data_IF_981665221006
#
_entry.id   IF_981665221006
#
_cell.length_a   1.000
_cell.length_b   1.000
_cell.length_c   1.000
_cell.angle_alpha   90.00
_cell.angle_beta   90.00
_cell.angle_gamma   90.00
#
_symmetry.space_group_name_H-M   'P 1'
#
loop_
_entity.id
_entity.type
_entity.pdbx_description
1 polymer ?
#
# COMPACT_ATOMS: atom_id res chain seq x y z
N UNK A 1 -21.75 -5.61 -4.47
CA UNK A 1 -20.17 -5.32 -2.79
C UNK A 1 -19.65 -3.94 -3.89
N UNK A 2 -18.58 -3.40 -2.84
CA UNK A 2 -17.86 -2.24 -3.54
C UNK A 2 -16.97 -2.26 -4.40
N UNK A 3 -16.16 -3.29 -4.54
CA UNK A 3 -15.36 -3.57 -5.61
C UNK A 3 -15.63 -3.99 -6.97
N UNK A 4 -17.68 -4.33 -7.33
CA UNK A 4 -17.84 -4.10 -8.39
C UNK A 4 -18.76 -3.25 -9.00
N UNK A 5 -18.43 -1.96 -8.36
CA UNK A 5 -18.77 -0.56 -8.69
C UNK A 5 -18.25 -0.28 -9.81
N UNK A 6 -17.19 -0.67 -10.19
CA UNK A 6 -15.81 -0.22 -10.98
C UNK A 6 -16.21 -0.99 -12.69
N UNK A 7 -17.16 -2.33 -12.08
CA UNK A 7 -17.06 -3.09 -13.39
C UNK A 7 -18.12 -2.61 -14.58
N UNK A 8 -19.21 -1.41 -14.49
CA UNK A 8 -20.09 -1.11 -15.35
C UNK A 8 -19.48 -0.30 -16.47
N UNK A 9 -18.45 0.27 -15.62
CA UNK A 9 -17.76 1.25 -16.31
C UNK A 9 -16.07 0.69 -16.91
N UNK A 10 -15.61 -0.33 -16.08
CA UNK A 10 -14.41 -1.14 -16.56
C UNK A 10 -14.37 -2.19 -16.58
N UNK A 11 -15.51 -3.17 -17.18
CA UNK A 11 -15.15 -4.15 -17.01
C UNK A 11 -13.89 -5.40 -16.93
N UNK A 12 -14.27 -6.40 -15.92
CA UNK A 12 -12.66 -7.28 -15.59
C UNK A 12 -12.23 -6.55 -14.35
N UNK A 13 -12.42 -5.32 -13.92
CA UNK A 13 -10.97 -4.91 -12.96
C UNK A 13 -11.07 -5.68 -11.77
N UNK A 14 -12.43 -5.94 -11.20
CA UNK A 14 -12.32 -7.08 -10.43
C UNK A 14 -11.47 -8.58 -10.24
N UNK A 15 -11.76 -9.03 -11.69
CA UNK A 15 -10.79 -10.13 -11.95
C UNK A 15 -9.48 -9.74 -12.00
N UNK A 16 -9.10 -8.78 -12.42
CA UNK A 16 -7.69 -8.32 -12.86
C UNK A 16 -6.89 -7.97 -10.88
N UNK A 17 -8.00 -7.50 -10.28
CA UNK A 17 -7.32 -7.32 -8.78
C UNK A 17 -7.76 -9.02 -8.13
N UNK A 18 -8.20 -9.81 -8.58
CA UNK A 18 -7.85 -10.94 -8.12
C UNK A 18 -6.49 -11.92 -8.67
N UNK A 19 -6.03 -11.27 -10.02
CA UNK A 19 -5.07 -11.91 -10.42
C UNK A 19 -3.89 -11.02 -9.87
N UNK A 20 -3.91 -10.02 -9.62
CA UNK A 20 -3.07 -8.97 -9.11
C UNK A 20 -2.24 -9.84 -7.95
N UNK A 21 -3.50 -10.29 -6.51
CA UNK A 21 -3.20 -10.21 -5.43
C UNK A 21 -2.54 -12.22 -5.20
N UNK A 22 -3.19 -13.08 -6.48
CA UNK A 22 -2.76 -14.28 -6.39
C UNK A 22 -1.05 -14.49 -6.99
N UNK A 23 -0.89 -13.08 -8.28
CA UNK A 23 0.50 -12.95 -8.78
C UNK A 23 1.79 -12.66 -7.73
N UNK A 24 1.02 -11.23 -6.71
CA UNK A 24 1.70 -11.18 -5.33
C UNK A 24 2.48 -12.57 -4.11
N UNK A 25 1.51 -12.95 -4.41
CA UNK A 25 1.92 -14.48 -3.35
C UNK A 25 2.90 -15.29 -4.11
N UNK A 26 2.72 -15.52 -5.76
CA UNK A 26 3.36 -16.75 -6.05
C UNK A 26 4.65 -15.60 -6.14
N UNK A 27 4.99 -14.66 -6.58
CA UNK A 27 6.05 -13.74 -6.82
C UNK A 27 6.34 -14.05 -5.24
N UNK A 28 6.32 -13.44 -3.81
CA UNK A 28 6.76 -13.76 -2.96
C UNK A 28 7.06 -15.33 -2.60
N UNK A 29 6.32 -16.17 -2.89
CA UNK A 29 7.05 -17.52 -2.55
C UNK A 29 8.61 -17.54 -3.26
N UNK A 30 8.20 -16.79 -4.64
CA UNK A 30 9.30 -17.57 -5.67
C UNK A 30 10.75 -16.93 -4.78
N UNK A 31 10.80 -15.36 -4.94
CA UNK A 31 11.58 -14.29 -4.57
C UNK A 31 12.06 -13.86 -3.10
N UNK A 32 10.90 -14.54 -2.27
CA UNK A 32 11.12 -14.54 -0.76
C UNK A 32 10.77 -15.37 -0.06
N UNK A 33 11.55 -16.67 -0.06
CA UNK A 33 11.28 -17.99 0.52
C UNK A 33 11.49 -17.80 1.96
N UNK A 34 12.34 -17.22 2.28
CA UNK A 34 12.47 -17.01 3.84
C UNK A 34 11.50 -15.93 4.49
N UNK A 35 10.57 -15.02 3.99
CA UNK A 35 9.69 -14.78 4.42
C UNK A 35 8.09 -15.43 4.76
N UNK A 36 7.79 -15.16 6.35
CA UNK A 36 6.32 -16.01 6.66
C UNK A 36 5.89 -15.12 5.76
N UNK A 37 4.57 -15.67 4.75
CA UNK A 37 3.51 -15.39 4.18
C UNK A 37 2.24 -16.27 4.29
N UNK A 38 1.47 -16.17 4.71
CA UNK A 38 0.43 -16.80 4.39
C UNK A 38 0.41 -17.08 3.01
N UNK A 39 0.10 -18.99 2.98
CA UNK A 39 -0.61 -19.42 1.67
C UNK A 39 -1.50 -19.32 0.84
N UNK A 40 -1.19 -19.05 -0.58
CA UNK A 40 -2.75 -18.84 -1.35
C UNK A 40 -2.90 -20.28 -1.46
N UNK A 41 -4.24 -20.79 -0.76
CA UNK A 41 -5.26 -21.99 -0.88
C UNK A 41 -5.64 -22.14 -1.46
N UNK A 42 -5.75 -21.18 -2.72
CA UNK A 42 -7.51 -21.00 -3.65
C UNK A 42 -7.83 -19.64 -3.89
N UNK A 43 -7.90 -19.39 -5.67
CA UNK A 43 -8.53 -18.43 -6.02
C UNK A 43 -9.86 -18.51 -6.52
N UNK A 44 -10.46 -17.71 -6.60
CA UNK A 44 -11.90 -18.23 -7.87
C UNK A 44 -11.95 -17.14 -9.00
N UNK A 45 -12.45 -17.23 -10.03
CA UNK A 45 -12.49 -16.56 -11.27
C UNK A 45 -13.89 -16.51 -11.68
N UNK A 46 -14.60 -15.30 -11.99
CA UNK A 46 -15.69 -16.47 -12.47
C UNK A 46 -16.24 -17.11 -13.80
N UNK A 47 -16.56 -17.98 -13.19
CA UNK A 47 -16.68 -19.35 -14.31
C UNK A 47 -15.61 -20.62 -13.96
N UNK A 48 -14.63 -20.39 -12.67
CA UNK A 48 -13.99 -21.28 -12.23
C UNK A 48 -13.95 -21.11 -10.89
N UNK A 49 -14.70 -22.43 -10.12
CA UNK A 49 -14.42 -22.26 -8.75
C UNK A 49 -13.28 -22.79 -8.43
N UNK A 50 -11.86 -22.83 -7.29
CA UNK A 50 -11.06 -22.62 -6.83
C UNK A 50 -10.97 -22.93 -4.82
N UNK A 51 -11.40 -23.43 -4.32
CA UNK A 51 -11.11 -22.98 -2.85
C UNK A 51 -11.06 -24.28 -2.36
N UNK A 52 -9.68 -24.21 -1.28
CA UNK A 52 -9.88 -25.40 -0.49
C UNK A 52 -9.55 -25.08 0.55
N UNK A 53 -11.03 -25.39 1.36
CA UNK A 53 -10.78 -25.22 3.04
C UNK A 53 -9.95 -25.75 3.65
N UNK A 54 -9.64 -25.02 4.52
CA UNK A 54 -8.38 -24.83 5.48
C UNK A 54 -8.49 -26.15 6.28
N UNK A 55 -9.57 -26.81 6.73
CA UNK A 55 -9.55 -28.20 7.05
C UNK A 55 -8.97 -29.41 6.42
N UNK A 56 -8.95 -29.09 4.98
CA UNK A 56 -8.20 -29.97 4.01
C UNK A 56 -6.40 -29.80 3.87
N UNK A 57 -5.89 -29.07 4.86
CA UNK A 57 -4.85 -28.47 4.91
C UNK A 57 -3.90 -29.84 5.47
N UNK A 58 -2.79 -30.09 5.17
CA UNK A 58 -2.44 -31.35 5.46
C UNK A 58 -1.95 -30.62 7.19
N UNK A 59 -1.59 -31.83 7.77
CA UNK A 59 -1.19 -31.66 9.23
C UNK A 59 0.31 -30.83 9.30
N UNK A 60 1.44 -31.60 8.76
CA UNK A 60 2.67 -31.19 8.37
C UNK A 60 2.37 -29.67 7.92
N UNK A 61 1.66 -29.05 7.14
CA UNK A 61 1.48 -27.50 6.72
C UNK A 61 1.45 -27.04 8.20
N UNK A 62 0.11 -27.57 8.52
CA UNK A 62 -0.20 -26.61 10.02
C UNK A 62 0.51 -26.69 10.93
N UNK A 63 1.56 -27.91 11.04
CA UNK A 63 2.56 -27.30 11.91
C UNK A 63 3.83 -26.65 10.99
N UNK A 64 3.76 -26.78 9.80
CA UNK A 64 4.51 -25.21 9.12
C UNK A 64 4.30 -23.85 9.37
N UNK A 65 3.10 -23.41 9.16
CA UNK A 65 2.19 -22.23 9.84
C UNK A 65 2.50 -21.50 11.34
N UNK A 66 2.30 -22.83 12.41
CA UNK A 66 2.83 -22.68 13.77
C UNK A 66 4.24 -22.00 14.05
N UNK A 67 5.06 -22.72 13.09
CA UNK A 67 6.47 -22.01 13.30
C UNK A 67 6.69 -21.02 12.49
N UNK A 68 5.13 -20.49 11.77
CA UNK A 68 6.56 -18.91 10.71
C UNK A 68 5.52 -18.40 11.65
N UNK A 69 5.07 -18.16 12.78
CA UNK A 69 4.23 -17.04 13.22
C UNK A 69 5.57 -16.10 14.04
N UNK A 70 5.73 -14.72 13.76
CA UNK A 70 6.86 -14.21 13.98
C UNK A 70 6.98 -14.29 15.72
N UNK A 71 7.79 -14.53 16.37
CA UNK A 71 7.91 -14.65 17.99
C UNK A 71 8.67 -13.51 18.39
N UNK A 72 8.49 -12.43 17.57
CA UNK A 72 9.28 -10.96 17.79
C UNK A 72 8.96 -10.15 16.85
N UNK A 73 8.42 -8.60 17.41
CA UNK A 73 8.40 -7.71 16.21
C UNK A 73 9.83 -7.46 15.72
N UNK A 74 10.90 -7.57 16.36
CA UNK A 74 11.94 -7.51 15.68
C UNK A 74 12.68 -8.37 14.47
N UNK A 75 11.70 -9.47 14.42
CA UNK A 75 12.08 -10.27 12.90
C UNK A 75 11.38 -10.19 11.95
N UNK A 76 10.03 -9.78 12.53
CA UNK A 76 8.70 -9.23 11.64
C UNK A 76 9.32 -8.21 10.25
N UNK A 77 9.67 -6.93 11.45
CA UNK A 77 10.30 -5.56 10.97
C UNK A 77 11.62 -6.06 9.63
N UNK A 78 12.61 -6.99 10.22
CA UNK A 78 13.40 -7.10 9.37
C UNK A 78 13.13 -7.95 8.02
N UNK A 79 12.18 -8.88 8.28
CA UNK A 79 11.83 -9.26 7.33
C UNK A 79 10.76 -8.34 6.04
N UNK A 80 10.09 -7.28 6.41
CA UNK A 80 9.72 -5.92 6.03
C UNK A 80 10.60 -5.49 5.19
N UNK A 81 11.85 -5.24 6.22
CA UNK A 81 13.11 -4.95 5.12
C UNK A 81 13.36 -5.29 4.44
N UNK A 82 13.62 -6.87 4.30
CA UNK A 82 14.17 -7.99 3.17
C UNK A 82 13.37 -8.12 2.19
N UNK A 83 12.44 -8.01 2.28
CA UNK A 83 11.20 -7.84 1.50
C UNK A 83 11.37 -6.31 0.19
N UNK A 84 11.43 -5.51 0.81
CA UNK A 84 11.63 -4.21 0.33
C UNK A 84 13.11 -4.46 -0.25
N UNK A 85 13.95 -5.15 -0.10
CA UNK A 85 15.46 -5.26 -1.05
C UNK A 85 14.93 -6.31 -1.65
N UNK A 86 14.64 -6.91 -1.50
CA UNK A 86 14.07 -8.02 -2.91
C UNK A 86 13.13 -7.70 -3.76
N UNK A 87 11.98 -6.77 -3.69
CA UNK A 87 11.60 -6.05 -4.24
C UNK A 87 12.41 -4.72 -5.20
N UNK A 88 13.11 -3.98 -4.66
CA UNK A 88 13.84 -3.21 -5.44
C UNK A 88 15.20 -3.98 -6.32
N UNK A 89 15.57 -5.06 -5.88
CA UNK A 89 16.56 -6.04 -6.37
C UNK A 89 15.87 -6.86 -7.94
N UNK A 90 14.44 -7.14 -7.70
CA UNK A 90 13.93 -8.21 -8.80
C UNK A 90 13.02 -7.52 -9.78
N UNK A 91 11.99 -6.24 -8.79
CA UNK A 91 11.20 -5.18 -9.54
C UNK A 91 12.00 -5.01 -10.80
N UNK A 92 11.68 -4.63 -12.03
CA UNK A 92 12.33 -3.57 -13.47
C UNK A 92 12.18 -2.14 -12.92
N UNK A 93 10.61 -2.06 -12.05
CA UNK A 93 10.04 -0.43 -12.42
C UNK A 93 10.39 -0.04 -11.25
N UNK A 94 11.11 -0.53 -10.12
CA UNK A 94 11.69 -0.15 -8.47
C UNK A 94 12.00 0.96 -8.46
N UNK A 95 13.06 1.61 -9.53
CA UNK A 95 13.81 2.03 -9.46
C UNK A 95 13.92 3.34 -10.75
N UNK A 96 13.63 4.59 -10.89
CA UNK A 96 12.73 5.44 -11.53
C UNK A 96 14.19 6.28 -12.58
N UNK A 97 14.97 6.01 -11.86
CA UNK A 97 16.37 6.52 -12.47
C UNK A 97 17.37 6.88 -11.33
N UNK A 98 18.60 7.15 -11.60
CA UNK A 98 19.44 7.12 -10.76
C UNK A 98 19.58 7.61 -9.42
N UNK A 99 19.10 8.73 -9.61
CA UNK A 99 18.74 9.81 -8.84
C UNK A 99 17.92 9.32 -7.79
N UNK A 100 17.18 8.65 -8.15
CA UNK A 100 15.59 7.97 -6.98
C UNK A 100 16.44 7.18 -6.46
N UNK A 101 17.04 6.21 -7.40
CA UNK A 101 17.93 5.03 -6.91
C UNK A 101 18.54 5.61 -5.45
N UNK A 102 19.19 6.27 -5.78
CA UNK A 102 20.31 6.89 -4.78
C UNK A 102 19.61 7.33 -3.23
N UNK A 103 18.52 7.98 -3.78
CA UNK A 103 17.13 7.92 -2.74
C UNK A 103 17.01 6.86 -1.80
N UNK A 104 16.18 6.36 -2.58
CA UNK A 104 15.51 4.94 -1.77
C UNK A 104 16.28 4.13 -1.48
N UNK A 105 17.57 3.50 -2.07
CA UNK A 105 18.76 3.36 -1.18
C UNK A 105 19.18 3.72 0.22
N UNK A 106 19.36 4.86 -0.44
CA UNK A 106 19.91 5.59 0.85
C UNK A 106 18.65 5.64 2.30
N UNK A 107 17.15 5.55 1.98
CA UNK A 107 16.18 5.70 2.90
C UNK A 107 16.23 3.88 3.77
N UNK A 108 16.53 3.06 2.56
CA UNK A 108 16.29 1.86 2.77
C UNK A 108 17.40 1.53 3.80
N UNK A 109 18.39 2.05 3.71
CA UNK A 109 19.65 1.74 4.64
C UNK A 109 19.66 2.32 5.77
N UNK A 110 19.29 3.43 5.54
CA UNK A 110 18.87 4.66 6.97
C UNK A 110 17.53 3.88 8.01
N UNK A 111 16.57 3.68 7.40
CA UNK A 111 15.73 2.98 8.00
C UNK A 111 16.18 1.59 8.70
N UNK A 112 16.77 0.78 8.10
CA UNK A 112 17.58 -0.32 8.71
C UNK A 112 18.29 0.25 9.80
N UNK A 113 19.00 1.27 9.60
CA UNK A 113 20.42 1.94 10.60
C UNK A 113 19.71 2.23 11.95
N UNK A 114 18.53 3.09 11.80
CA UNK A 114 17.63 3.07 13.16
C UNK A 114 16.84 2.58 13.74
N UNK A 115 16.61 1.27 13.23
CA UNK A 115 15.44 0.18 13.14
C UNK A 115 15.63 -0.39 14.55
N UNK A 116 16.80 -0.59 15.05
CA UNK A 116 17.04 -0.84 16.77
C UNK A 116 16.57 0.18 17.63
N UNK A 117 16.25 1.23 17.05
CA UNK A 117 15.79 2.33 18.14
C UNK A 117 13.98 2.50 17.77
N UNK A 118 13.26 1.81 17.09
CA UNK A 118 11.74 1.32 16.70
C UNK A 118 11.16 0.63 18.08
N UNK A 119 12.37 0.22 18.74
CA UNK A 119 11.65 -0.84 19.91
C UNK A 119 12.54 -0.24 21.37
N UNK A 120 11.61 -0.19 21.68
CA UNK A 120 12.07 -0.86 24.09
C UNK A 120 12.55 -2.38 23.57
N UNK A 121 13.38 -2.84 24.20
CA UNK A 121 13.28 -4.38 24.36
C UNK A 121 12.50 -4.90 25.45
N UNK A 122 11.72 -4.27 26.11
CA UNK A 122 10.90 -4.25 27.28
C UNK A 122 9.46 -4.52 26.82
N UNK A 123 8.84 -3.49 25.51
CA UNK A 123 7.73 -3.79 25.38
C UNK A 123 7.25 -4.80 23.97
N UNK A 124 8.10 -5.08 23.01
CA UNK A 124 8.03 -6.27 22.26
C UNK A 124 7.83 -7.20 22.66
N UNK A 125 7.10 -7.76 23.84
CA UNK A 125 6.81 -9.31 23.64
C UNK A 125 5.49 -9.56 24.40
N UNK A 126 4.50 -7.95 25.56
CA UNK A 126 3.62 -8.08 26.17
C UNK A 126 2.19 -7.96 25.98
N UNK A 127 2.27 -6.87 24.78
CA UNK A 127 1.31 -6.39 24.36
C UNK A 127 0.37 -6.38 23.00
N UNK A 128 -0.42 -7.78 22.32
CA UNK A 128 -0.80 -7.60 20.98
C UNK A 128 -2.07 -6.84 21.43
N UNK A 129 -2.74 -6.07 20.04
CA UNK A 129 -4.13 -5.38 20.12
C UNK A 129 -4.45 -5.88 18.85
N UNK A 130 -5.75 -5.84 18.69
CA UNK A 130 -6.09 -5.97 17.17
C UNK A 130 -6.21 -4.70 16.46
N UNK A 131 -5.43 -4.65 15.66
CA UNK A 131 -5.35 -3.48 14.74
C UNK A 131 -5.77 -3.61 13.11
N UNK A 132 -6.59 -2.67 13.13
CA UNK A 132 -7.33 -2.61 12.08
C UNK A 132 -6.57 -1.73 10.57
N UNK A 133 -5.92 -2.49 10.27
CA UNK A 133 -4.74 -1.70 9.42
C UNK A 133 -5.44 -1.24 7.95
N UNK A 134 -6.53 -1.40 7.24
CA UNK A 134 -7.29 -1.02 6.34
C UNK A 134 -8.12 -0.13 6.68
N UNK A 135 -8.60 0.75 8.14
CA UNK A 135 -9.64 1.30 8.23
C UNK A 135 -9.49 2.89 7.84
N UNK A 136 -10.77 3.14 6.91
CA UNK A 136 -10.28 4.32 6.36
C UNK A 136 -12.13 4.82 5.96
N UNK A 137 -12.53 6.55 5.77
CA UNK A 137 -13.48 6.69 6.01
C UNK A 137 -14.52 6.20 5.66
N UNK A 138 -14.38 5.45 4.04
CA UNK A 138 -15.40 4.61 3.21
C UNK A 138 -15.82 3.30 4.14
N UNK A 139 -14.75 3.16 4.73
CA UNK A 139 -15.43 1.87 5.82
C UNK A 139 -15.74 2.17 6.95
N UNK A 140 -16.55 3.09 7.35
CA UNK A 140 -17.09 3.89 8.23
C UNK A 140 -18.64 4.15 8.18
N UNK A 141 -19.66 3.74 8.67
CA UNK A 141 -20.80 4.28 8.52
C UNK A 141 -21.50 4.89 9.71
N UNK A 142 -22.11 5.77 9.43
CA UNK A 142 -22.78 6.65 10.54
C UNK A 142 -23.97 7.03 10.51
N UNK A 143 -24.72 7.42 11.80
CA UNK A 143 -26.20 7.98 11.64
C UNK A 143 -26.38 9.75 11.40
N UNK A 144 -27.47 9.98 11.55
CA UNK A 144 -27.32 11.33 11.09
C UNK A 144 -27.18 12.42 11.80
N UNK A 145 -26.68 11.67 13.47
CA UNK A 145 -25.80 12.50 14.74
C UNK A 145 -24.53 12.26 14.48
N UNK A 146 -23.63 11.74 13.47
CA UNK A 146 -22.37 11.49 13.03
C UNK A 146 -21.95 10.25 14.06
N UNK A 147 -23.11 9.14 14.76
CA UNK A 147 -22.52 8.23 15.75
C UNK A 147 -22.03 6.69 14.97
N UNK A 148 -21.05 6.25 14.83
CA UNK A 148 -20.58 5.04 14.19
C UNK A 148 -21.64 4.21 14.35
N UNK A 149 -22.30 3.83 13.36
CA UNK A 149 -23.35 2.62 13.29
C UNK A 149 -22.67 1.06 13.09
N UNK A 150 -21.61 1.19 11.73
CA UNK A 150 -21.30 0.02 11.13
C UNK A 150 -20.04 -0.16 10.60
N UNK A 151 -18.96 -0.41 10.97
CA UNK A 151 -17.33 -0.58 10.42
C UNK A 151 -17.46 -1.79 9.30
N UNK A 152 -17.07 -1.52 8.41
CA UNK A 152 -16.87 -2.70 7.31
C UNK A 152 -15.40 -2.96 6.97
N UNK A 153 -15.25 -4.17 5.60
CA UNK A 153 -14.14 -4.32 5.39
C UNK A 153 -12.92 -4.63 6.46
N UNK A 154 -13.03 -5.54 7.39
CA UNK A 154 -12.76 -6.07 8.43
C UNK A 154 -10.93 -6.85 8.07
N UNK A 155 -11.25 -7.08 6.84
CA UNK A 155 -9.99 -8.31 6.31
C UNK A 155 -8.79 -8.46 6.39
N UNK A 156 -8.19 -7.26 6.30
CA UNK A 156 -6.54 -7.21 6.63
C UNK A 156 -6.65 -6.74 8.27
N UNK A 157 -7.53 -7.17 8.91
CA UNK A 157 -7.68 -6.68 10.66
C UNK A 157 -6.68 -7.49 11.33
N UNK A 158 -5.57 -7.52 11.59
CA UNK A 158 -4.99 -8.18 12.21
C UNK A 158 -4.22 -8.02 14.31
N UNK A 159 -3.50 -8.87 14.43
CA UNK A 159 -3.12 -9.15 16.03
C UNK A 159 -1.35 -8.36 15.75
N UNK A 160 -1.64 -7.39 15.74
CA UNK A 160 -0.11 -6.67 15.98
C UNK A 160 0.40 -5.99 17.26
N UNK A 161 1.62 -5.85 17.37
CA UNK A 161 2.35 -5.29 18.47
C UNK A 161 1.63 -3.90 18.97
N UNK A 162 1.01 -3.91 19.73
CA UNK A 162 0.44 -2.19 20.33
C UNK A 162 1.61 -0.80 19.65
N UNK A 163 2.89 -1.77 19.58
CA UNK A 163 3.83 -0.18 18.93
C UNK A 163 3.59 -0.12 17.88
N UNK A 164 2.68 -1.14 17.18
CA UNK A 164 2.59 -0.40 15.42
C UNK A 164 0.96 0.34 15.04
N UNK A 165 0.50 0.35 16.10
CA UNK A 165 -1.13 1.19 16.57
C UNK A 165 -0.74 2.55 16.28
N UNK A 166 -1.26 3.27 15.48
CA UNK A 166 -1.23 4.93 15.17
C UNK A 166 -2.45 5.55 14.70
N UNK A 167 -2.72 6.80 15.24
CA UNK A 167 -3.87 7.60 15.04
C UNK A 167 -3.63 7.16 12.97
N UNK A 168 -4.93 6.94 12.66
CA UNK A 168 -5.34 7.13 10.92
C UNK A 168 -4.66 8.28 10.59
N UNK A 169 -3.94 8.36 9.43
CA UNK A 169 -3.42 9.38 8.95
C UNK A 169 -4.27 10.02 7.78
N UNK A 170 -5.43 9.50 7.46
CA UNK A 170 -6.51 10.57 6.75
C UNK A 170 -7.04 11.23 7.30
N UNK A 171 -6.88 11.38 8.61
CA UNK A 171 -8.05 12.65 9.63
C UNK A 171 -7.94 13.93 8.58
N UNK A 172 -7.19 14.00 7.64
CA UNK A 172 -7.18 15.45 6.87
C UNK A 172 -7.17 15.02 5.46
N UNK A 173 -7.75 13.81 4.97
CA UNK A 173 -7.92 13.76 3.76
C UNK A 173 -6.47 13.94 2.90
N UNK A 174 -5.08 13.31 3.74
CA UNK A 174 -4.42 13.77 3.15
C UNK A 174 -3.66 12.20 2.68
N UNK A 175 -2.64 12.38 2.13
CA UNK A 175 -1.57 11.04 2.06
C UNK A 175 -0.68 11.03 2.23
N UNK A 176 0.06 9.85 3.11
CA UNK A 176 0.54 10.08 4.57
C UNK A 176 2.27 10.67 4.22
N UNK A 177 2.87 10.70 2.97
CA UNK A 177 3.48 11.66 2.27
C UNK A 177 3.49 12.59 2.17
N UNK A 178 2.24 13.50 2.22
CA UNK A 178 1.80 14.98 2.38
C UNK A 178 1.60 15.57 3.28
N UNK A 179 2.04 14.66 4.60
CA UNK A 179 2.00 15.27 5.72
C UNK A 179 3.32 16.51 6.35
N UNK A 180 3.63 17.40 5.69
CA UNK A 180 4.61 18.14 5.87
C UNK A 180 4.08 19.35 5.48
N UNK A 181 4.99 20.01 6.50
CA UNK A 181 5.05 21.71 6.29
C UNK A 181 3.23 22.09 6.53
N UNK A 182 2.74 23.22 6.25
CA UNK A 182 1.37 23.41 6.66
C UNK A 182 0.50 22.37 6.93
N UNK A 183 0.71 21.13 5.89
CA UNK A 183 -0.53 20.18 6.02
C UNK A 183 -0.24 19.30 7.46
N UNK A 184 0.95 19.58 7.43
CA UNK A 184 1.59 18.52 8.68
C UNK A 184 1.16 19.47 9.76
N UNK A 185 0.94 20.55 9.78
CA UNK A 185 0.80 21.19 11.01
C UNK A 185 -1.26 21.42 11.24
N UNK A 186 -1.92 21.19 9.86
CA UNK A 186 -3.59 21.12 10.11
C UNK A 186 -3.35 19.32 10.80
N UNK A 187 -2.23 18.38 10.01
CA UNK A 187 -2.72 17.19 10.25
C UNK A 187 -2.37 17.22 12.32
N UNK A 188 -1.65 17.74 12.79
CA UNK A 188 -1.34 17.71 13.75
C UNK A 188 -2.17 18.29 14.94
N UNK A 189 -3.10 19.50 14.53
CA UNK A 189 -4.24 19.92 14.91
C UNK A 189 -5.45 18.44 15.21
N UNK A 190 -5.69 17.84 14.16
CA UNK A 190 -6.49 16.64 14.20
C UNK A 190 -6.46 15.67 14.80
N UNK A 191 -4.75 15.41 14.62
CA UNK A 191 -4.31 14.28 15.68
C UNK A 191 -4.75 14.77 16.92
N UNK A 192 -4.76 15.96 17.81
CA UNK A 192 -4.71 15.94 19.13
C UNK A 192 -6.28 16.03 19.57
N UNK A 193 -7.00 16.61 18.25
CA UNK A 193 -8.51 16.60 18.17
C UNK A 193 -9.06 14.86 18.78
N UNK A 194 -8.27 14.23 17.85
CA UNK A 194 -8.61 12.41 17.73
C UNK A 194 -7.98 11.94 19.35
N UNK A 195 -7.14 12.18 19.88
CA UNK A 195 -6.21 11.66 21.12
C UNK A 195 -7.23 12.21 22.23
N UNK A 196 -7.70 13.20 22.50
CA UNK A 196 -8.43 13.74 23.55
C UNK A 196 -9.66 13.65 23.76
N UNK A 197 -11.14 12.66 22.96
CA UNK A 197 -11.57 12.50 23.65
C UNK A 197 -11.30 10.41 23.63
N UNK A 198 -10.25 10.19 23.34
CA UNK A 198 -9.45 8.60 23.84
C UNK A 198 -9.22 8.86 25.32
N UNK A 199 -8.28 10.17 25.74
CA UNK A 199 -7.73 10.51 26.77
C UNK A 199 -9.28 11.16 27.57
N UNK A 200 -10.01 11.00 27.50
CA UNK A 200 -11.52 11.38 28.23
C UNK A 200 -12.43 10.43 28.66
N UNK A 201 -12.41 9.03 27.87
CA UNK A 201 -12.74 7.94 27.84
C UNK A 201 -12.42 7.40 28.99
N UNK A 202 -10.49 7.26 28.68
CA UNK A 202 -9.89 6.87 29.94
C UNK A 202 -10.28 6.80 31.19
N UNK A 203 -10.15 7.94 31.25
CA UNK A 203 -10.29 8.72 32.61
C UNK A 203 -11.90 8.19 33.19
N UNK A 204 -13.02 8.23 32.77
CA UNK A 204 -14.18 8.27 32.55
C UNK A 204 -14.42 6.19 32.87
N UNK A 205 -13.52 5.54 31.88
CA UNK A 205 -13.48 3.65 32.62
C UNK A 205 -12.79 3.52 33.77
N UNK A 206 -11.78 4.67 34.52
CA UNK A 206 -10.99 3.96 35.40
C UNK A 206 -10.02 3.07 34.82
N UNK A 207 -9.84 2.95 33.48
CA UNK A 207 -8.65 2.40 32.74
C UNK A 207 -7.27 2.85 33.19
N UNK A 208 -6.40 2.04 32.88
CA UNK A 208 -4.76 2.33 32.87
C UNK A 208 -4.56 3.09 31.59
N UNK A 209 -3.86 4.77 31.42
CA UNK A 209 -4.18 5.52 30.71
C UNK A 209 -2.83 4.94 30.04
N UNK A 210 -3.19 4.38 28.50
CA UNK A 210 -2.24 3.57 27.80
C UNK A 210 -2.50 4.05 26.31
N UNK A 211 -3.34 4.44 25.54
CA UNK A 211 -3.37 4.19 24.60
C UNK A 211 -3.24 6.27 24.41
N UNK A 212 -4.15 6.83 24.70
CA UNK A 212 -4.09 8.28 24.68
C UNK A 212 -2.47 8.88 24.65
N UNK A 213 -2.13 8.09 25.97
CA UNK A 213 -0.40 8.65 26.41
C UNK A 213 0.46 7.61 25.30
N UNK A 214 0.56 6.76 25.17
CA UNK A 214 1.26 6.01 23.80
C UNK A 214 1.05 6.70 22.61
N UNK A 215 -0.27 7.37 21.95
CA UNK A 215 -0.34 8.49 20.87
C UNK A 215 0.54 9.64 20.98
N UNK A 216 0.78 10.20 21.87
CA UNK A 216 1.08 11.30 22.38
C UNK A 216 2.67 11.24 22.55
N UNK A 217 3.29 10.13 22.96
CA UNK A 217 4.20 9.34 22.93
C UNK A 217 4.91 9.06 21.56
N UNK A 218 4.04 8.42 20.69
CA UNK A 218 4.19 8.08 19.20
C UNK A 218 4.41 8.91 18.50
N UNK A 219 3.95 10.22 18.08
CA UNK A 219 3.89 11.18 17.67
C UNK A 219 5.64 12.31 18.29
N UNK A 220 5.62 12.19 19.56
CA UNK A 220 6.78 13.03 19.63
C UNK A 220 8.03 12.51 19.90
N UNK A 221 7.82 10.71 19.87
CA UNK A 221 9.21 10.17 18.79
C UNK A 221 9.02 9.46 18.20
N UNK A 222 8.44 10.50 16.77
CA UNK A 222 8.57 9.85 15.60
C UNK A 222 8.11 8.96 15.19
N UNK A 223 7.44 7.73 15.90
CA UNK A 223 6.83 6.30 15.90
C UNK A 223 6.53 6.14 14.97
N UNK A 224 4.75 7.45 15.23
CA UNK A 224 3.92 7.37 14.21
C UNK A 224 5.07 6.92 12.34
N UNK A 225 5.86 8.46 12.20
CA UNK A 225 6.43 8.52 10.62
C UNK A 225 7.49 6.62 10.36
N UNK A 226 7.82 6.15 11.15
CA UNK A 226 9.08 4.99 11.53
C UNK A 226 7.75 3.71 11.14
N UNK A 227 6.40 3.78 11.74
CA UNK A 227 5.21 2.87 11.41
C UNK A 227 4.94 2.73 10.06
N UNK A 228 4.43 3.96 9.84
CA UNK A 228 4.10 4.57 8.11
C UNK A 228 5.35 4.38 6.74
N UNK A 229 6.62 4.51 7.45
CA UNK A 229 7.67 4.06 6.64
C UNK A 229 7.50 2.62 6.27
N UNK A 230 7.44 1.86 7.11
CA UNK A 230 7.55 0.29 7.25
C UNK A 230 5.77 -0.42 6.27
N UNK A 231 5.29 0.19 6.87
CA UNK A 231 3.65 -0.34 6.06
C UNK A 231 3.23 0.26 5.08
N UNK A 232 4.73 1.14 4.14
CA UNK A 232 4.04 1.30 2.86
C UNK A 232 5.74 0.82 1.66
N UNK A 233 5.33 0.68 0.38
CA UNK A 233 6.21 0.19 -0.32
C UNK A 233 6.92 1.18 -1.13
N UNK A 234 6.20 2.74 -1.11
CA UNK A 234 6.70 3.69 -1.91
C UNK A 234 6.62 4.86 -1.15
N UNK A 235 6.42 4.70 0.03
CA UNK A 235 5.97 6.22 0.94
C UNK A 235 7.49 5.92 1.87
N UNK A 236 7.95 5.12 2.32
CA UNK A 236 8.94 5.05 2.87
C UNK A 236 10.17 6.13 2.85
N UNK A 237 10.49 6.07 1.24
CA UNK A 237 11.87 7.41 1.27
C UNK A 237 11.05 8.77 1.60
N UNK A 238 9.73 8.96 1.60
CA UNK A 238 9.32 10.40 1.68
C UNK A 238 9.53 10.49 3.62
N UNK A 239 9.29 9.44 4.08
CA UNK A 239 9.19 9.38 5.44
C UNK A 239 10.43 9.20 6.12
N UNK A 240 11.12 8.94 5.80
CA UNK A 240 12.45 8.92 5.43
C UNK A 240 12.93 10.37 6.01
N UNK A 241 12.65 10.83 4.44
CA UNK A 241 13.58 12.29 4.17
C UNK A 241 12.94 13.36 5.09
N UNK A 242 11.67 13.33 4.99
CA UNK A 242 10.85 14.36 5.94
C UNK A 242 10.99 14.06 7.33
N UNK A 243 10.54 13.00 8.08
CA UNK A 243 10.32 13.14 9.48
C UNK A 243 11.71 11.99 10.23
N UNK A 244 12.42 11.12 9.73
CA UNK A 244 12.77 10.59 10.14
C UNK A 244 14.67 11.17 10.31
N UNK A 245 15.02 11.15 8.92
CA UNK A 245 16.40 11.94 8.42
C UNK A 245 16.49 12.95 9.51
N UNK A 246 15.73 14.43 9.91
CA UNK A 246 15.99 15.65 9.93
C UNK A 246 16.62 15.60 11.96
N UNK A 247 15.77 14.31 12.39
CA UNK A 247 16.19 13.96 13.77
C UNK A 247 17.78 14.00 13.80
N UNK A 248 18.10 13.39 13.04
CA UNK A 248 19.76 12.76 13.28
C UNK A 248 20.76 13.62 12.21
N UNK A 249 20.13 14.12 11.44
CA UNK A 249 20.83 15.12 10.40
C UNK A 249 20.31 16.77 10.41
N UNK A 250 20.71 17.63 11.15
CA UNK A 250 20.30 18.87 10.93
C UNK A 250 20.23 19.74 9.53
N UNK A 251 21.91 19.32 9.02
CA UNK A 251 21.97 19.56 7.53
C UNK A 251 21.97 18.20 7.03
N UNK A 252 21.54 18.61 5.49
CA UNK A 252 21.50 17.12 4.54
C UNK A 252 21.79 18.16 3.24
N UNK A 253 22.86 17.50 2.72
CA UNK A 253 23.17 17.29 1.14
C UNK A 253 23.28 16.40 0.45
N UNK A 254 22.27 16.08 -0.55
CA UNK A 254 21.82 15.02 -1.13
C UNK A 254 23.23 14.00 -1.56
N UNK A 255 23.83 14.88 -2.01
CA UNK A 255 25.36 14.56 -3.21
C UNK A 255 26.31 13.73 -2.19
N UNK A 256 26.14 14.32 -1.01
CA UNK A 256 27.73 14.23 0.25
C UNK A 256 27.36 13.07 0.98
N UNK A 257 25.42 13.32 1.52
CA UNK A 257 24.86 11.99 2.59
C UNK A 257 24.33 10.95 1.39
N UNK A 258 23.66 10.97 0.66
CA UNK A 258 22.74 10.46 0.15
C UNK A 258 23.99 9.17 -0.49
N UNK A 259 24.52 9.47 -1.46
CA UNK A 259 25.58 8.61 -1.65
C UNK A 259 25.95 7.12 -0.94
N UNK A 260 26.66 8.31 -0.20
CA UNK A 260 27.56 6.72 0.74
C UNK A 260 26.47 6.19 1.75
N UNK A 261 25.39 6.65 1.81
CA UNK A 261 24.19 5.65 2.19
C UNK A 261 24.39 4.61 1.22
N UNK A 262 23.51 5.05 0.40
CA UNK A 262 23.56 4.14 -0.84
C UNK A 262 24.45 3.07 -1.03
N UNK A 263 25.59 3.51 -0.89
CA UNK A 263 26.83 2.65 -1.07
C UNK A 263 27.09 1.72 -0.48
N UNK A 264 26.40 1.79 1.06
CA UNK A 264 26.44 0.72 2.02
C UNK A 264 25.13 -0.76 1.73
N UNK A 265 24.16 -0.32 0.80
CA UNK A 265 22.93 -1.30 0.58
C UNK A 265 23.91 -2.61 -0.44
N UNK A 266 24.54 -2.57 -1.48
CA UNK A 266 25.21 -3.70 -2.00
C UNK A 266 26.69 -3.11 -2.22
N UNK A 267 27.75 -3.88 -2.72
CA UNK A 267 28.89 -3.27 -3.18
C UNK A 267 29.53 -2.85 -4.30
N UNK A 268 28.44 -2.67 -5.20
CA UNK A 268 28.61 -2.52 -7.00
C UNK A 268 27.11 -1.65 -7.24
N UNK A 269 26.99 -0.54 -5.91
CA UNK A 269 25.79 0.40 -6.31
C UNK A 269 25.19 1.04 -7.58
N UNK A 270 26.55 1.49 -8.19
CA UNK A 270 26.53 2.00 -9.48
C UNK A 270 26.19 1.61 -10.76
N UNK A 271 26.50 0.30 -10.63
CA UNK A 271 26.15 -0.86 -11.72
C UNK A 271 24.96 -1.91 -11.84
N UNK A 272 24.28 -1.40 -10.08
CA UNK A 272 23.18 -1.87 -10.08
C UNK A 272 21.89 -0.87 -10.31
N UNK A 273 22.42 0.48 -10.54
CA UNK A 273 21.51 1.31 -10.40
C UNK A 273 21.35 1.75 -11.97
N UNK A 274 22.74 1.34 -13.01
CA UNK A 274 22.63 1.70 -14.29
C UNK A 274 21.68 0.45 -14.75
N UNK A 275 22.35 -0.59 -14.10
CA UNK A 275 21.12 -2.00 -14.68
C UNK A 275 19.64 -1.40 -14.12
N UNK A 276 19.62 -1.04 -13.90
CA UNK A 276 18.24 -0.73 -13.01
C UNK A 276 17.28 0.38 -14.31
N UNK A 277 18.38 1.32 -14.39
CA UNK A 277 17.84 2.40 -15.21
C UNK A 277 17.37 1.55 -16.93
N UNK A 278 18.23 0.95 -17.49
CA UNK A 278 18.29 -0.25 -18.16
C UNK A 278 16.57 -1.03 -17.97
N UNK A 279 16.26 -1.79 -17.19
CA UNK A 279 15.58 -2.86 -16.86
C UNK A 279 13.97 -1.67 -16.47
N UNK A 280 14.03 -0.73 -16.40
CA UNK A 280 12.82 0.27 -16.01
C UNK A 280 12.61 1.04 -17.78
N UNK A 281 13.19 0.74 -18.71
CA UNK A 281 13.03 1.45 -19.95
C UNK A 281 12.80 0.05 -21.12
N UNK A 282 13.22 -1.26 -20.53
CA UNK A 282 12.59 -2.32 -21.16
C UNK A 282 11.23 -2.79 -20.55
N UNK A 283 11.19 -2.74 -19.62
CA UNK A 283 9.69 -2.51 -18.95
C UNK A 283 8.73 -2.03 -19.89
N UNK A 284 9.21 0.02 -19.61
CA UNK A 284 8.19 0.75 -19.79
C UNK A 284 7.98 0.24 -21.71
N UNK A 285 9.05 -0.12 -22.51
CA UNK A 285 8.08 -0.49 -24.11
C UNK A 285 7.66 -1.98 -23.98
N UNK A 286 7.99 -2.94 -23.08
CA UNK A 286 6.99 -3.94 -23.36
C UNK A 286 5.20 -4.16 -22.46
N UNK A 287 5.60 -2.60 -21.63
CA UNK A 287 4.16 -2.33 -21.11
C UNK A 287 3.27 -1.51 -22.38
N UNK A 288 4.47 -0.99 -23.25
CA UNK A 288 3.86 -0.24 -24.52
C UNK A 288 2.91 -0.96 -25.13
N UNK A 289 4.23 -1.83 -25.70
CA UNK A 289 3.33 -3.17 -26.25
C UNK A 289 2.74 -3.99 -26.11
N UNK A 290 2.54 -4.45 -24.69
CA UNK A 290 1.04 -5.22 -24.52
C UNK A 290 -0.34 -4.07 -24.43
N UNK A 291 -0.09 -2.59 -24.13
CA UNK A 291 -1.32 -2.03 -24.35
C UNK A 291 -1.45 -1.42 -26.20
N UNK A 292 -0.31 -1.90 -26.88
CA UNK A 292 -0.37 -1.88 -28.71
C UNK A 292 -0.90 -2.92 -29.23
N UNK A 293 -1.05 -3.77 -28.36
CA UNK A 293 -1.35 -5.32 -28.99
C UNK A 293 -3.01 -5.27 -28.46
N UNK A 294 -3.20 -4.92 -27.49
CA UNK A 294 -4.81 -4.95 -26.90
C UNK A 294 -5.78 -3.53 -27.88
N UNK A 295 -4.96 -2.67 -27.77
CA UNK A 295 -5.72 -1.71 -28.81
C UNK A 295 -5.76 -2.39 -30.18
N UNK A 296 -4.64 -2.96 -30.83
CA UNK A 296 -4.92 -3.38 -32.14
C UNK A 296 -6.13 -4.48 -32.25
N UNK A 297 -6.16 -5.27 -31.33
CA UNK A 297 -7.15 -6.60 -30.93
C UNK A 297 -8.91 -5.67 -30.80
N UNK A 298 -9.01 -4.65 -30.16
CA UNK A 298 -10.08 -3.58 -30.10
C UNK A 298 -10.19 -3.20 -31.27
N UNK A 299 -9.56 -2.59 -32.20
CA UNK A 299 -9.72 -2.14 -33.30
C UNK A 299 -10.06 -3.27 -34.24
N UNK A 300 -9.67 -4.50 -34.46
CA UNK A 300 -9.83 -5.59 -35.10
C UNK A 300 -11.21 -6.78 -34.64
N UNK A 301 -11.76 -5.94 -33.30
CA UNK A 301 -12.98 -6.45 -32.85
C UNK A 301 -13.98 -5.48 -32.91
N UNK A 302 -13.65 -3.97 -33.17
CA UNK A 302 -14.71 -2.50 -33.75
C UNK A 302 -14.81 -2.94 -34.93
N UNK A 303 -13.78 -3.17 -35.96
CA UNK A 303 -13.86 -3.16 -37.34
C UNK A 303 -14.69 -4.80 -37.96
N UNK A 304 -14.38 -5.74 -36.86
CA UNK A 304 -15.56 -6.94 -36.94
C UNK A 304 -16.88 -6.72 -36.54
N UNK A 305 -17.21 -5.97 -35.75
CA UNK A 305 -18.21 -5.63 -35.27
C UNK A 305 -19.14 -4.42 -36.24
N UNK A 306 -18.27 -3.46 -36.62
CA UNK A 306 -18.43 -2.65 -38.11
C UNK A 306 -18.61 -3.23 -39.30
N UNK A 307 -18.01 -4.65 -39.35
CA UNK A 307 -18.14 -5.33 -40.30
C UNK A 307 -20.09 -6.19 -40.28
N UNK A 308 -20.13 -6.46 -39.14
CA UNK A 308 -21.22 -7.04 -38.62
C UNK A 308 -22.58 -6.23 -39.03
N UNK A 309 -22.23 -4.97 -37.98
CA UNK A 309 -23.05 -4.02 -38.47
C UNK A 309 -23.70 -3.42 -39.88
N UNK A 310 -22.98 -3.50 -40.49
CA UNK A 310 -22.76 -3.42 -42.21
C UNK A 310 -23.80 -4.42 -42.76
N UNK A 311 -23.60 -5.63 -42.05
CA UNK A 311 -24.83 -7.17 -42.70
C UNK A 311 -25.74 -6.38 -42.43
N UNK A 312 -26.04 -5.73 -40.76
CA UNK A 312 -27.15 -5.97 -39.89
C UNK A 312 -28.30 -4.41 -40.43
N UNK A 313 -27.25 -3.22 -40.86
CA UNK A 313 -27.92 -2.22 -41.47
C UNK A 313 -28.61 -2.39 -43.15
N UNK A 314 -28.50 -3.71 -43.53
CA UNK A 314 -29.79 -3.97 -44.07
C UNK A 314 -31.33 -4.28 -43.77
N UNK A 315 -31.28 -4.50 -42.24
CA UNK A 315 -32.43 -5.05 -42.09
C UNK A 315 -33.28 -4.30 -40.42
N UNK A 316 -32.94 -2.75 -40.35
CA UNK A 316 -33.27 -2.08 -38.84
C UNK A 316 -33.30 -0.55 -39.27
N UNK A 317 -34.30 -0.23 -40.30
CA UNK A 317 -35.25 0.78 -40.00
C UNK A 317 -36.03 1.05 -38.93
N UNK A 318 -36.02 2.03 -37.45
CA UNK A 318 -37.02 1.89 -37.06
C UNK A 318 -36.63 3.14 -36.13
N UNK A 319 -37.12 4.17 -35.86
CA UNK A 319 -36.75 5.25 -35.54
C UNK A 319 -36.40 5.43 -33.82
N UNK A 320 -36.10 6.52 -33.48
CA UNK A 320 -35.27 7.15 -32.19
C UNK A 320 -36.22 7.76 -31.20
N UNK A 321 -35.99 8.26 -29.97
CA UNK A 321 -34.90 8.82 -29.49
C UNK A 321 -34.95 8.53 -27.09
N UNK A 322 -34.50 10.10 -26.86
CA UNK A 322 -33.15 10.71 -26.75
C UNK A 322 -32.40 10.11 -25.60
N UNK A 323 -31.22 10.78 -25.67
CA UNK A 323 -30.35 11.31 -24.62
C UNK A 323 -30.36 11.92 -23.36
N UNK A 324 -30.78 11.62 -22.54
CA UNK A 324 -30.02 12.87 -20.99
C UNK A 324 -29.54 11.83 -19.88
N UNK A 325 -28.25 11.46 -19.64
CA UNK A 325 -28.23 10.51 -18.53
C UNK A 325 -26.46 10.81 -18.19
N UNK A 326 -25.76 11.56 -19.39
CA UNK A 326 -24.00 11.58 -19.16
C UNK A 326 -23.32 12.45 -18.44
N UNK A 327 -23.87 13.45 -17.38
CA UNK A 327 -23.33 14.30 -16.88
C UNK A 327 -23.10 13.90 -15.62
N UNK A 328 -23.15 12.82 -14.78
CA UNK A 328 -22.99 12.52 -13.29
C UNK A 328 -21.33 11.61 -12.78
N UNK A 329 -20.59 11.24 -14.21
CA UNK A 329 -19.77 9.75 -13.79
C UNK A 329 -18.63 10.50 -14.39
N UNK A 330 -17.99 11.39 -13.80
CA UNK A 330 -16.76 12.47 -14.63
C UNK A 330 -16.04 12.66 -13.62
N UNK A 331 -16.35 12.20 -12.00
CA UNK A 331 -15.57 13.21 -10.79
C UNK A 331 -14.49 12.47 -9.94
N UNK A 332 -14.81 11.19 -10.01
CA UNK A 332 -13.63 9.87 -9.58
C UNK A 332 -12.58 9.20 -10.14
N UNK A 333 -12.06 10.14 -10.89
CA UNK A 333 -10.21 9.91 -11.36
C UNK A 333 -9.86 10.72 -11.27
N UNK A 334 -8.97 10.65 -10.05
CA UNK A 334 -7.83 12.00 -10.39
C UNK A 334 -6.56 11.52 -11.17
N UNK A 335 -7.11 12.21 -12.43
CA UNK A 335 -5.70 12.86 -12.83
C UNK A 335 -5.04 14.31 -12.74
N UNK A 336 -4.45 13.88 -12.48
CA UNK A 336 -3.70 15.59 -11.95
C UNK A 336 -3.81 16.08 -13.64
N UNK A 337 -4.70 17.13 -13.88
CA UNK A 337 -4.06 18.18 -14.96
C UNK A 337 -2.79 19.02 -14.83
N UNK A 338 -1.43 18.68 -15.44
CA UNK A 338 -0.23 19.67 -15.62
C UNK A 338 -0.65 20.10 -17.15
N UNK A 339 -0.51 21.53 -16.94
CA UNK A 339 -0.06 21.92 -17.96
C UNK A 339 -1.21 22.33 -18.58
N UNK A 340 -1.30 24.00 -18.66
CA UNK A 340 -1.50 25.54 -19.34
C UNK A 340 -1.16 26.75 -18.55
N UNK A 341 -0.14 26.91 -18.27
CA UNK A 341 0.50 28.53 -19.06
C UNK A 341 1.72 28.40 -17.79
#
# INVERSE_FOLDING_TARGET
>A
MPHAVGESYAPGTVDEKVRYEAATYVWLERECPMIPIPRLLGMGFPGCQSFMRIENESWLQWTKWQNWTYSSTASYLQDVLAYQDARTQHQPNAILGRNDGIYQLSALVGLRAILPKFFRRESCREQYVMNLCDLHQSNIFVDDDWHITRIIDLEFACSSPIELLHVPHWLTDQGVDQLDGPRGVEYKAAYDQYVDPVAEREVATQGTSTLSQLSRENWSSGRMWRVAALASLNVFPAMFSQHLRPRYFKEWKSDSHAWPLAQLWCENVSEFLDAKARDLQDYETRVREVFAEVAAIQDDQSAAEECLLYDANELAKIEEPPVDAALCAAQDIGVGEELKD
#
